data_IF_381578119399
#
_entry.id   IF_381578119399
#
_cell.length_a   1.000
_cell.length_b   1.000
_cell.length_c   1.000
_cell.angle_alpha   90.00
_cell.angle_beta   90.00
_cell.angle_gamma   90.00
#
_symmetry.space_group_name_H-M   'P 1'
#
loop_
_entity.id
_entity.type
_entity.pdbx_description
1 polymer ?
#
# COMPACT_ATOMS: atom_id res chain seq x y z
N UNK A 1 -38.76 1.09 -17.84
CA UNK A 1 -37.77 2.39 -17.32
C UNK A 1 -37.61 2.77 -16.16
N UNK A 2 -36.67 2.60 -15.33
CA UNK A 2 -36.37 2.45 -13.64
C UNK A 2 -35.15 3.17 -13.83
N UNK A 3 -34.97 4.52 -13.40
CA UNK A 3 -33.84 5.71 -13.45
C UNK A 3 -33.52 4.89 -12.05
N UNK A 4 -32.61 4.95 -11.77
CA UNK A 4 -31.80 4.26 -10.91
C UNK A 4 -30.82 6.02 -10.43
N UNK A 5 -31.35 6.90 -9.39
CA UNK A 5 -30.47 7.99 -9.14
C UNK A 5 -29.25 7.34 -8.37
N UNK A 6 -27.80 7.42 -9.16
CA UNK A 6 -27.11 7.04 -8.42
C UNK A 6 -26.14 8.37 -7.47
N UNK A 7 -26.70 8.55 -6.29
CA UNK A 7 -26.59 9.48 -5.53
C UNK A 7 -25.33 9.70 -5.30
N UNK A 8 -24.52 10.74 -5.74
CA UNK A 8 -23.08 11.48 -5.77
C UNK A 8 -22.78 11.08 -4.31
N UNK A 9 -21.81 10.21 -4.08
CA UNK A 9 -21.20 9.98 -3.13
C UNK A 9 -19.94 10.65 -3.45
N UNK A 10 -19.57 11.87 -2.67
CA UNK A 10 -18.49 12.69 -3.04
C UNK A 10 -16.91 11.91 -3.34
N UNK A 11 -17.15 11.51 -4.86
CA UNK A 11 -15.95 10.97 -5.59
C UNK A 11 -15.01 11.97 -5.13
N UNK A 12 -14.35 12.03 -4.47
CA UNK A 12 -13.06 12.71 -4.16
C UNK A 12 -12.42 13.55 -5.90
N UNK A 13 -12.66 13.99 -6.46
CA UNK A 13 -12.51 14.56 -7.75
C UNK A 13 -11.04 14.96 -7.71
N UNK A 14 -10.53 14.09 -8.48
CA UNK A 14 -9.01 13.68 -9.01
C UNK A 14 -8.68 15.41 -10.42
N UNK A 15 -9.81 15.82 -10.08
CA UNK A 15 -9.67 16.93 -11.04
C UNK A 15 -8.03 17.89 -10.99
N UNK A 16 -7.42 18.08 -9.72
CA UNK A 16 -6.02 18.05 -9.59
C UNK A 16 -5.70 17.19 -9.14
N UNK A 17 -5.44 16.12 -10.11
CA UNK A 17 -4.15 15.06 -9.86
C UNK A 17 -2.97 15.62 -10.33
N UNK A 18 -3.27 16.35 -11.30
CA UNK A 18 -1.86 16.82 -12.06
C UNK A 18 -0.85 17.34 -10.87
N UNK A 19 -1.57 18.17 -9.70
CA UNK A 19 -0.33 19.02 -8.97
C UNK A 19 -0.60 18.07 -7.64
N UNK A 20 -2.16 17.40 -7.03
CA UNK A 20 -1.44 16.77 -5.79
C UNK A 20 -1.21 15.37 -5.77
N UNK A 21 -1.08 14.62 -7.20
CA UNK A 21 -0.89 13.40 -6.91
C UNK A 21 0.92 13.15 -6.18
N UNK A 22 1.04 11.74 -5.38
CA UNK A 22 2.24 11.79 -4.78
C UNK A 22 3.36 11.65 -5.61
N UNK A 23 2.96 10.47 -7.03
CA UNK A 23 3.98 10.48 -8.10
C UNK A 23 4.39 11.90 -8.98
N UNK A 24 3.94 13.10 -8.62
CA UNK A 24 4.34 14.11 -9.78
C UNK A 24 4.82 15.24 -8.47
N UNK A 25 4.19 15.56 -7.41
CA UNK A 25 4.23 16.40 -6.23
C UNK A 25 5.01 16.12 -5.57
N UNK A 26 5.52 14.95 -5.10
CA UNK A 26 6.90 14.61 -4.12
C UNK A 26 7.99 14.29 -4.47
N UNK A 27 9.15 14.99 -4.18
CA UNK A 27 10.30 14.20 -4.62
C UNK A 27 10.56 13.26 -3.82
N UNK A 28 11.40 11.97 -4.59
CA UNK A 28 11.51 10.65 -4.84
C UNK A 28 13.19 10.49 -3.35
N UNK A 29 12.45 11.01 -2.18
CA UNK A 29 13.15 10.90 -1.74
C UNK A 29 13.08 10.41 0.09
N UNK A 30 12.56 9.08 -0.11
CA UNK A 30 12.36 8.15 0.91
C UNK A 30 13.20 7.26 1.88
N UNK A 31 14.69 7.50 1.27
CA UNK A 31 15.77 6.83 1.91
C UNK A 31 16.11 6.77 3.38
N UNK A 32 16.07 5.67 3.72
CA UNK A 32 16.36 5.46 5.30
C UNK A 32 17.93 6.05 5.94
N UNK A 33 17.69 6.85 6.59
CA UNK A 33 18.75 7.08 7.19
C UNK A 33 19.25 6.45 8.86
N UNK A 34 20.43 5.95 9.02
CA UNK A 34 20.27 5.51 10.09
C UNK A 34 20.56 6.14 11.66
N UNK A 35 20.29 7.66 11.30
CA UNK A 35 19.81 8.75 12.24
C UNK A 35 18.51 8.49 12.30
N UNK A 36 17.51 8.51 11.10
CA UNK A 36 16.14 8.29 11.17
C UNK A 36 15.69 6.98 11.86
N UNK A 37 16.44 5.85 11.80
CA UNK A 37 15.65 4.45 12.68
C UNK A 37 16.09 4.91 14.33
N UNK A 38 17.44 5.54 14.47
CA UNK A 38 18.17 5.50 15.78
C UNK A 38 17.00 6.45 16.52
N UNK A 39 16.59 7.73 16.06
CA UNK A 39 15.95 8.36 16.71
C UNK A 39 14.89 8.23 17.78
N UNK A 40 15.17 8.27 18.84
CA UNK A 40 14.21 7.57 19.75
C UNK A 40 13.50 8.33 20.72
N UNK A 41 13.04 9.57 20.15
CA UNK A 41 11.89 10.47 20.03
C UNK A 41 10.47 9.55 19.68
N UNK A 42 10.69 8.88 18.54
CA UNK A 42 9.26 7.60 18.04
C UNK A 42 9.56 6.91 18.38
N UNK A 43 8.45 6.53 19.46
CA UNK A 43 8.49 5.07 20.20
C UNK A 43 7.98 4.46 19.69
N UNK A 44 6.68 4.50 18.80
CA UNK A 44 5.55 3.30 17.98
C UNK A 44 6.06 4.26 16.15
N UNK A 45 6.69 3.23 15.41
CA UNK A 45 6.10 3.57 13.89
C UNK A 45 4.20 3.30 13.71
N UNK A 46 3.85 2.50 14.55
CA UNK A 46 2.54 2.04 14.17
C UNK A 46 1.93 2.46 15.29
N UNK A 47 0.32 3.02 14.70
CA UNK A 47 -0.53 3.28 15.96
C UNK A 47 -1.03 2.07 16.65
N UNK A 48 -1.43 2.07 17.86
CA UNK A 48 -1.25 0.52 18.74
C UNK A 48 -2.34 -0.44 17.99
N UNK A 49 -3.47 -0.07 17.03
CA UNK A 49 -4.78 -0.69 17.17
C UNK A 49 -4.04 -1.54 15.71
N UNK A 50 -2.77 -0.93 15.41
CA UNK A 50 -2.30 -1.78 13.85
C UNK A 50 -1.52 -2.46 14.41
N UNK A 51 -1.18 -2.93 15.32
CA UNK A 51 0.35 -3.96 15.83
C UNK A 51 -0.40 -4.48 17.40
N UNK A 52 -1.41 -4.91 17.99
CA UNK A 52 -1.69 -5.32 18.78
C UNK A 52 -0.88 -6.22 19.92
N UNK A 53 0.03 -7.00 19.26
CA UNK A 53 0.69 -7.49 19.76
C UNK A 53 2.16 -6.65 20.60
N UNK A 54 2.44 -5.41 20.64
CA UNK A 54 3.18 -4.92 21.08
C UNK A 54 2.29 -4.51 22.35
N UNK A 55 1.54 -4.63 23.09
CA UNK A 55 0.83 -4.22 23.79
C UNK A 55 0.92 -5.92 24.74
N UNK A 56 0.77 -6.34 23.97
CA UNK A 56 1.29 -8.12 24.97
C UNK A 56 2.43 -8.04 26.13
N UNK A 57 2.09 -8.18 27.50
CA UNK A 57 3.01 -8.18 28.58
C UNK A 57 4.43 -8.58 28.54
N UNK A 58 4.57 -9.07 27.36
CA UNK A 58 6.21 -10.34 27.15
C UNK A 58 7.10 -9.25 25.99
N UNK A 59 6.32 -8.92 25.57
CA UNK A 59 7.03 -7.71 24.19
C UNK A 59 7.19 -6.63 24.44
N UNK A 60 6.03 -6.12 25.57
CA UNK A 60 5.66 -4.47 26.22
C UNK A 60 6.96 -4.50 27.58
N UNK A 61 7.59 -5.54 28.18
CA UNK A 61 8.77 -5.83 28.79
C UNK A 61 9.90 -6.08 28.08
N UNK A 62 9.99 -6.40 26.75
CA UNK A 62 11.54 -7.17 26.51
C UNK A 62 11.97 -4.97 25.64
N UNK A 63 13.46 -5.40 25.59
CA UNK A 63 14.22 -4.32 25.07
C UNK A 63 13.55 -3.45 24.33
N UNK A 64 13.81 -1.94 24.29
CA UNK A 64 12.92 -1.12 22.94
C UNK A 64 14.13 -1.40 21.64
N UNK A 65 14.84 -2.17 21.30
CA UNK A 65 15.78 -2.38 20.44
C UNK A 65 15.30 -3.91 19.39
N UNK A 66 14.37 -4.98 20.25
CA UNK A 66 13.31 -6.31 20.27
C UNK A 66 12.49 -5.30 19.66
N UNK A 67 11.62 -4.66 20.42
CA UNK A 67 10.05 -3.81 20.18
C UNK A 67 10.53 -3.13 19.00
N UNK A 68 11.47 -2.41 18.48
CA UNK A 68 11.93 -1.66 17.24
C UNK A 68 12.61 -3.32 16.13
N UNK A 69 12.75 -3.89 16.19
CA UNK A 69 12.92 -5.07 15.44
C UNK A 69 11.53 -5.89 15.07
N UNK A 70 10.94 -5.60 15.98
CA UNK A 70 9.31 -6.53 15.59
C UNK A 70 8.78 -5.44 15.00
N UNK A 71 8.31 -4.12 15.36
CA UNK A 71 7.88 -3.11 14.31
C UNK A 71 8.46 -3.23 12.86
N UNK A 72 9.92 -3.49 12.46
CA UNK A 72 10.54 -3.04 11.19
C UNK A 72 9.97 -4.57 10.51
N UNK A 73 10.36 -5.70 11.20
CA UNK A 73 9.41 -7.08 10.67
C UNK A 73 8.31 -6.46 9.96
N UNK A 74 7.16 -6.31 10.95
CA UNK A 74 5.82 -5.93 10.67
C UNK A 74 5.48 -4.44 8.97
N UNK A 75 6.58 -3.96 9.14
CA UNK A 75 6.45 -2.71 8.42
C UNK A 75 7.58 -3.44 7.36
N UNK A 76 8.20 -4.22 6.65
CA UNK A 76 8.71 -4.95 6.06
C UNK A 76 7.38 -6.03 5.08
N UNK A 77 7.18 -6.82 6.01
CA UNK A 77 5.72 -7.53 5.63
C UNK A 77 4.43 -6.72 5.40
N UNK A 78 4.25 -5.45 6.00
CA UNK A 78 2.97 -4.60 5.48
C UNK A 78 3.43 -4.16 3.86
N UNK A 79 5.05 -3.55 3.65
CA UNK A 79 4.79 -2.58 2.59
C UNK A 79 5.35 -3.74 1.49
N UNK A 80 5.78 -5.03 1.77
CA UNK A 80 6.06 -5.94 0.54
C UNK A 80 4.43 -6.81 0.36
N UNK A 81 3.07 -6.48 1.04
CA UNK A 81 1.75 -6.62 1.24
C UNK A 81 1.15 -6.16 0.10
N UNK A 82 1.64 -4.42 0.66
CA UNK A 82 1.00 -3.33 -0.38
C UNK A 82 1.19 -3.34 -1.75
N UNK A 83 2.34 -3.77 -2.18
CA UNK A 83 3.51 -3.96 -3.41
C UNK A 83 3.22 -4.20 -4.61
N UNK A 84 2.67 -5.92 -3.61
CA UNK A 84 1.96 -7.06 -4.22
C UNK A 84 0.27 -7.07 -4.49
N UNK A 85 -0.17 -6.04 -3.30
CA UNK A 85 -1.82 -5.58 -3.49
C UNK A 85 -2.00 -4.76 -5.00
N UNK A 86 -1.70 -3.84 -4.68
CA UNK A 86 -1.42 -2.53 -5.88
C UNK A 86 -0.92 -3.05 -7.36
N UNK A 87 -0.03 -3.81 -7.29
CA UNK A 87 0.44 -4.12 -8.59
C UNK A 87 -0.40 -5.00 -9.08
N UNK A 88 -0.84 -6.32 -8.32
CA UNK A 88 -0.98 -7.46 -9.01
C UNK A 88 -2.56 -7.49 -8.90
N UNK A 89 -3.46 -6.95 -8.32
CA UNK A 89 -4.97 -7.08 -7.98
C UNK A 89 -5.31 -5.49 -8.09
N UNK A 90 -4.70 -4.53 -8.13
CA UNK A 90 -5.25 -3.56 -7.49
C UNK A 90 -5.50 -2.88 -9.30
N UNK A 91 -4.39 -2.61 -9.98
CA UNK A 91 -3.95 -2.00 -11.07
C UNK A 91 -4.78 -3.02 -12.23
N UNK A 92 -4.44 -4.76 -11.52
CA UNK A 92 -5.77 -5.11 -12.65
C UNK A 92 -6.73 -5.26 -13.04
N UNK A 93 -7.13 -5.12 -12.07
CA UNK A 93 -9.15 -4.66 -11.65
C UNK A 93 -9.38 -3.40 -12.51
N UNK A 94 -8.31 -2.55 -12.50
CA UNK A 94 -8.35 -1.10 -12.98
C UNK A 94 -8.30 -1.35 -14.00
N UNK A 95 -6.89 -1.98 -14.90
CA UNK A 95 -6.70 -2.31 -16.59
C UNK A 95 -8.28 -2.88 -17.09
N UNK A 96 -9.39 -3.37 -16.47
CA UNK A 96 -10.22 -3.93 -16.85
C UNK A 96 -11.22 -3.46 -16.74
N UNK A 97 -11.14 -2.06 -16.25
CA UNK A 97 -11.68 -0.79 -15.85
C UNK A 97 -11.78 0.21 -17.30
N UNK A 98 -10.36 0.45 -17.69
CA UNK A 98 -10.11 1.32 -18.37
C UNK A 98 -10.12 0.61 -20.11
N UNK A 99 -10.20 -0.56 -20.22
CA UNK A 99 -10.49 -1.14 -21.48
C UNK A 99 -11.85 -1.36 -21.53
N UNK A 100 -12.76 -1.82 -21.03
CA UNK A 100 -14.21 -2.26 -20.84
C UNK A 100 -14.35 -3.42 -20.60
N UNK A 101 -13.45 -4.16 -20.18
CA UNK A 101 -13.74 -5.42 -20.34
C UNK A 101 -14.90 -6.07 -19.50
N UNK A 102 -15.52 -5.81 -18.50
CA UNK A 102 -16.55 -6.13 -18.08
C UNK A 102 -17.94 -6.15 -18.54
N UNK A 103 -18.80 -7.21 -17.67
CA UNK A 103 -20.17 -6.80 -18.55
C UNK A 103 -20.80 -5.63 -18.23
N UNK A 104 -20.18 -4.53 -18.04
CA UNK A 104 -20.71 -3.38 -17.42
C UNK A 104 -20.29 -2.16 -18.00
N UNK A 105 -21.30 -1.42 -18.65
CA UNK A 105 -21.20 -0.05 -19.35
C UNK A 105 -19.91 0.97 -18.42
N UNK A 106 -18.99 1.09 -18.91
CA UNK A 106 -18.39 2.62 -18.35
C UNK A 106 -18.24 3.85 -19.15
N UNK A 107 -18.55 4.73 -18.15
CA UNK A 107 -18.11 6.04 -19.13
C UNK A 107 -16.65 6.66 -19.29
N UNK A 108 -16.07 7.02 -20.37
CA UNK A 108 -14.85 7.72 -20.77
C UNK A 108 -14.25 8.03 -19.86
N UNK A 109 -14.87 9.26 -18.95
CA UNK A 109 -14.59 10.03 -17.50
C UNK A 109 -13.92 9.26 -16.40
N UNK A 110 -14.70 7.87 -16.59
CA UNK A 110 -14.29 6.77 -15.48
C UNK A 110 -13.08 6.21 -16.03
N UNK A 111 -12.60 6.13 -17.34
CA UNK A 111 -11.74 5.40 -18.01
C UNK A 111 -10.49 6.33 -17.45
N UNK A 112 -10.25 7.66 -17.83
CA UNK A 112 -9.31 8.76 -17.59
C UNK A 112 -9.21 8.12 -15.74
N UNK A 113 -10.34 8.31 -14.86
CA UNK A 113 -10.02 8.04 -14.02
C UNK A 113 -9.40 7.17 -13.61
N UNK A 114 -9.05 5.59 -14.02
CA UNK A 114 -8.96 4.55 -13.94
C UNK A 114 -7.04 5.10 -13.93
N UNK A 115 -6.78 5.51 -15.63
CA UNK A 115 -5.52 5.67 -16.03
C UNK A 115 -5.04 6.39 -14.85
N UNK A 116 -5.61 7.69 -13.89
CA UNK A 116 -4.89 8.49 -12.71
C UNK A 116 -4.78 7.32 -11.46
N UNK A 117 -5.83 6.85 -11.31
CA UNK A 117 -5.39 5.58 -10.15
C UNK A 117 -4.04 4.41 -10.36
N UNK A 118 -4.30 3.78 -11.50
CA UNK A 118 -3.39 3.07 -12.19
C UNK A 118 -1.68 3.44 -12.01
N UNK A 119 -1.72 4.87 -12.15
CA UNK A 119 -0.36 5.67 -12.16
C UNK A 119 -0.03 6.08 -10.49
N UNK A 120 -1.11 6.11 -9.53
CA UNK A 120 -0.65 6.37 -8.42
C UNK A 120 -0.12 4.87 -7.48
N UNK A 121 -0.92 4.18 -8.04
CA UNK A 121 -1.08 2.72 -7.60
C UNK A 121 0.31 1.79 -7.86
N UNK A 122 0.74 2.07 -8.89
CA UNK A 122 2.25 1.76 -9.48
C UNK A 122 3.41 2.55 -9.11
N UNK A 123 3.56 3.81 -8.70
CA UNK A 123 3.78 4.92 -7.59
C UNK A 123 3.84 3.93 -6.31
N UNK A 124 2.99 3.71 -5.44
CA UNK A 124 2.67 3.22 -4.55
C UNK A 124 3.30 1.77 -4.61
N UNK A 125 3.59 0.75 -5.78
CA UNK A 125 4.03 -0.32 -5.69
C UNK A 125 5.57 -0.17 -5.56
N UNK A 126 6.32 0.89 -6.18
CA UNK A 126 7.29 0.97 -6.61
C UNK A 126 8.06 1.57 -5.47
N UNK A 127 7.03 2.54 -4.51
CA UNK A 127 7.83 3.02 -3.12
C UNK A 127 7.99 2.19 -2.23
N UNK A 128 6.94 0.95 -1.74
CA UNK A 128 6.18 0.64 -0.96
C UNK A 128 7.45 -0.97 -0.70
N UNK A 129 7.96 -1.26 -2.46
CA UNK A 129 9.24 -2.45 -2.80
C UNK A 129 10.86 -1.64 -1.91
N UNK A 130 10.30 -0.49 -2.43
CA UNK A 130 11.86 0.26 -2.45
C UNK A 130 12.34 0.20 -0.48
N UNK A 131 11.03 1.26 -0.40
CA UNK A 131 11.32 1.19 1.20
C UNK A 131 11.53 -0.15 2.26
N UNK A 132 10.34 -0.85 2.01
CA UNK A 132 10.78 -2.34 2.44
C UNK A 132 12.34 -3.05 1.94
N UNK A 133 12.66 -2.77 1.28
CA UNK A 133 13.97 -3.46 0.70
C UNK A 133 15.11 -2.61 1.60
N UNK A 134 14.82 -1.07 1.67
CA UNK A 134 15.70 -0.27 2.59
C UNK A 134 15.82 -1.21 4.03
N UNK A 135 14.52 -0.86 4.32
CA UNK A 135 14.38 -1.27 6.02
C UNK A 135 14.82 -2.54 6.47
N UNK A 136 15.00 -3.83 5.63
CA UNK A 136 15.01 -4.75 5.18
C UNK A 136 16.64 -5.44 5.22
N UNK A 137 17.46 -4.07 4.54
CA UNK A 137 18.45 -4.03 4.66
C UNK A 137 19.20 -3.73 6.22
N UNK A 138 18.82 -2.72 6.15
CA UNK A 138 18.85 -2.16 7.87
C UNK A 138 18.85 -3.39 8.99
N UNK A 139 17.94 -3.89 9.10
CA UNK A 139 17.52 -4.55 10.12
C UNK A 139 17.81 -6.13 10.45
N UNK A 140 19.04 -6.55 8.93
CA UNK A 140 18.82 -7.83 8.36
C UNK A 140 17.80 -8.37 8.05
N UNK A 141 16.57 -8.54 7.50
CA UNK A 141 15.25 -8.59 7.77
C UNK A 141 15.37 -9.85 6.27
N UNK A 142 15.19 -11.14 6.26
CA UNK A 142 14.11 -11.90 5.14
C UNK A 142 12.63 -11.80 4.83
N UNK A 143 13.05 -11.03 3.70
CA UNK A 143 11.63 -10.49 2.61
C UNK A 143 11.01 -11.46 2.31
N UNK A 144 9.90 -11.82 2.60
CA UNK A 144 8.81 -13.35 2.01
C UNK A 144 7.17 -12.26 1.06
N UNK A 145 6.94 -13.01 0.74
CA UNK A 145 5.96 -12.34 0.33
C UNK A 145 4.70 -13.32 1.34
N UNK A 146 3.61 -12.48 1.36
CA UNK A 146 2.23 -12.53 1.73
C UNK A 146 1.68 -13.43 1.42
N UNK A 147 1.40 -14.72 2.07
CA UNK A 147 0.91 -15.92 1.90
C UNK A 147 -1.02 -15.94 1.52
N UNK A 148 -1.50 -14.78 1.90
CA UNK A 148 -2.79 -14.40 1.75
C UNK A 148 -2.67 -13.79 0.67
N UNK A 149 -2.08 -13.06 -0.24
CA UNK A 149 -2.25 -12.62 -1.57
C UNK A 149 -1.52 -13.87 -2.31
N UNK A 150 -0.93 -14.54 -2.17
CA UNK A 150 -0.67 -15.97 -2.89
C UNK A 150 -1.98 -16.74 -3.06
N UNK A 151 -2.74 -16.87 -2.36
CA UNK A 151 -3.95 -17.61 -2.01
C UNK A 151 -4.49 -16.12 -3.11
N UNK A 152 -5.23 -15.18 -2.27
CA UNK A 152 -6.13 -14.78 -3.41
C UNK A 152 -5.94 -14.69 -4.72
N UNK A 153 -4.47 -14.64 -5.65
CA UNK A 153 -4.71 -14.86 -6.98
C UNK A 153 -4.69 -15.74 -7.22
N UNK A 154 -4.19 -17.42 -6.65
CA UNK A 154 -5.08 -18.26 -6.84
C UNK A 154 -6.20 -18.58 -7.07
N UNK A 155 -7.16 -17.95 -6.35
CA UNK A 155 -8.58 -18.17 -6.09
C UNK A 155 -9.13 -17.23 -7.97
N UNK A 156 -8.47 -15.88 -7.73
CA UNK A 156 -8.41 -14.95 -9.28
C UNK A 156 -8.39 -16.13 -10.53
N UNK A 157 -7.23 -16.98 -10.18
CA UNK A 157 -7.08 -17.56 -11.82
C UNK A 157 -7.82 -19.01 -11.86
N UNK A 158 -8.70 -18.76 -10.81
CA UNK A 158 -9.26 -20.14 -10.57
C UNK A 158 -11.23 -19.95 -11.78
N UNK A 159 -11.22 -18.57 -11.51
CA UNK A 159 -12.20 -18.41 -11.58
C UNK A 159 -12.47 -17.81 -13.32
#
# INVERSE_FOLDING_TARGET
>A
MCSANVTSGSIRSLSKWNIESCVRSRSHRYKITASGISDSSVKDWFPPAMLPVLQHPVIKSMPSNHQKSLQARYLVHFLNHTTALEHLIINNAVENIIHKRMRVEFEDSMCTIGLMIYTDEAYHALFSDQLAADVAKYFQIERSQSSRLLQLQKLIESL
#
